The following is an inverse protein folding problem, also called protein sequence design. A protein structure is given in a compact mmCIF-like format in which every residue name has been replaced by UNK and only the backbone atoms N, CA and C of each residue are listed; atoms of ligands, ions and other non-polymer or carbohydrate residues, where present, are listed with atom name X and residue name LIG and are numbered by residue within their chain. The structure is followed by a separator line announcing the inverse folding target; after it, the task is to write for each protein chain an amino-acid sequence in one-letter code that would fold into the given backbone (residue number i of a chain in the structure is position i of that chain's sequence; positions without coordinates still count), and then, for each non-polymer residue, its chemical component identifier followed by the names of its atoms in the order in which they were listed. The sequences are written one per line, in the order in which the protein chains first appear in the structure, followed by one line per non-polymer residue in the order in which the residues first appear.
data_IF_436782964088
#
_entry.id   IF_436782964088
#
_cell.length_a   1.000
_cell.length_b   1.000
_cell.length_c   1.000
_cell.angle_alpha   90.00
_cell.angle_beta   90.00
_cell.angle_gamma   90.00
#
_symmetry.space_group_name_H-M   'P 1'
#
loop_
_entity.id
_entity.type
_entity.pdbx_description
1 polymer ?
#
# COMPACT_ATOMS: atom_id res chain seq x y z
N UNK A 1 -13.10 16.29 24.23
CA UNK A 1 -13.05 15.05 24.02
C UNK A 1 -13.25 15.17 22.65
N UNK A 2 -11.88 14.41 21.87
CA UNK A 2 -11.90 14.17 20.17
C UNK A 2 -12.72 13.32 19.81
N UNK A 3 -13.56 13.58 18.70
CA UNK A 3 -14.34 12.04 17.96
C UNK A 3 -13.62 11.36 17.26
N UNK A 4 -14.27 10.11 17.03
CA UNK A 4 -13.73 9.22 16.49
C UNK A 4 -12.99 9.35 15.40
N UNK A 5 -13.53 10.20 14.27
CA UNK A 5 -12.98 10.46 13.17
C UNK A 5 -12.16 11.45 13.27
N UNK A 6 -11.43 12.15 14.35
CA UNK A 6 -10.34 13.09 13.66
C UNK A 6 -9.16 12.14 13.81
N UNK A 7 -9.32 10.69 14.59
CA UNK A 7 -7.91 9.86 13.95
C UNK A 7 -7.64 9.20 12.93
N UNK A 8 -8.91 9.28 11.65
CA UNK A 8 -8.77 8.62 10.66
C UNK A 8 -7.88 9.73 9.60
N UNK A 9 -8.08 10.78 9.73
CA UNK A 9 -7.42 11.84 8.69
C UNK A 9 -6.07 11.52 9.21
N UNK A 10 -5.10 11.56 10.13
CA UNK A 10 -4.01 11.85 10.11
C UNK A 10 -3.23 9.80 9.90
N UNK A 11 -4.01 9.07 10.31
CA UNK A 11 -4.00 7.40 9.24
C UNK A 11 -3.64 7.84 8.08
N UNK A 12 -4.40 8.54 7.03
CA UNK A 12 -4.91 8.49 5.72
C UNK A 12 -3.80 9.44 5.37
N UNK A 13 -3.04 10.28 6.04
CA UNK A 13 -1.58 11.53 5.36
C UNK A 13 -0.78 9.92 5.32
N UNK A 14 -0.37 9.53 6.34
CA UNK A 14 1.02 8.36 6.90
C UNK A 14 0.46 7.07 5.41
N UNK A 15 -0.65 6.75 5.74
CA UNK A 15 -1.29 5.30 4.62
C UNK A 15 -1.15 6.14 3.06
N UNK A 16 -0.89 7.11 2.92
CA UNK A 16 -0.74 7.71 1.21
C UNK A 16 0.64 7.69 0.88
N UNK A 17 1.23 8.31 2.06
CA UNK A 17 2.67 8.54 1.82
C UNK A 17 3.23 6.73 1.79
N UNK A 18 3.15 6.07 2.07
CA UNK A 18 3.37 4.35 1.81
C UNK A 18 3.40 4.18 0.48
N UNK A 19 2.09 4.36 -0.04
CA UNK A 19 1.48 3.69 -1.36
C UNK A 19 2.38 5.03 -2.40
N UNK A 20 3.07 6.38 -2.34
CA UNK A 20 3.58 7.04 -3.27
C UNK A 20 4.71 6.25 -2.97
N UNK A 21 5.49 5.60 -1.91
CA UNK A 21 6.63 5.12 -2.08
C UNK A 21 6.57 3.63 -3.11
N UNK A 22 5.97 2.62 -2.89
CA UNK A 22 5.79 1.45 -3.27
C UNK A 22 5.36 2.10 -5.29
N UNK A 23 4.71 2.69 -5.25
CA UNK A 23 4.52 3.56 -6.87
C UNK A 23 5.90 3.80 -7.31
N UNK A 24 7.09 3.66 -6.85
CA UNK A 24 8.14 4.51 -7.33
C UNK A 24 8.65 3.30 -7.59
N UNK A 25 9.68 3.56 -9.38
CA UNK A 25 10.54 2.52 -9.91
C UNK A 25 12.08 2.26 -9.14
N UNK A 26 12.07 3.28 -8.06
CA UNK A 26 13.19 3.92 -7.74
C UNK A 26 13.48 2.66 -5.97
N UNK A 27 12.05 2.17 -6.02
CA UNK A 27 11.75 1.37 -4.59
C UNK A 27 11.14 0.09 -4.84
N UNK A 28 10.67 -0.10 -6.08
CA UNK A 28 9.79 -1.40 -6.40
C UNK A 28 9.83 -2.04 -7.75
N UNK A 29 9.43 -2.94 -8.01
CA UNK A 29 10.34 -3.60 -9.56
C UNK A 29 9.43 -2.88 -10.52
N UNK A 30 10.15 -2.04 -11.47
CA UNK A 30 9.25 -1.80 -12.54
C UNK A 30 8.39 -2.37 -13.42
N UNK A 31 8.71 -3.83 -13.80
CA UNK A 31 8.43 -4.71 -13.99
C UNK A 31 6.68 -5.28 -13.74
N UNK A 32 6.69 -5.31 -12.29
CA UNK A 32 5.13 -5.05 -11.16
C UNK A 32 4.44 -4.26 -11.71
N UNK A 33 4.91 -2.47 -11.39
CA UNK A 33 4.21 -1.55 -11.68
C UNK A 33 3.88 -0.93 -12.80
N UNK A 34 4.38 -1.98 -13.86
CA UNK A 34 3.73 -1.62 -15.00
C UNK A 34 1.84 -2.46 -15.34
N UNK A 35 1.63 -3.46 -14.72
CA UNK A 35 0.74 -4.19 -14.62
C UNK A 35 0.38 -4.01 -13.27
N UNK A 36 0.18 -3.23 -11.97
CA UNK A 36 -0.41 -2.99 -10.80
C UNK A 36 -0.44 -1.58 -10.51
N UNK A 37 -1.18 -1.08 -9.54
CA UNK A 37 -0.98 -0.13 -8.81
C UNK A 37 -1.19 -0.37 -7.41
N UNK A 38 -0.10 0.73 -6.40
CA UNK A 38 -0.08 0.04 -5.03
C UNK A 38 -1.12 1.09 -4.41
N UNK A 39 -2.31 0.57 -3.47
CA UNK A 39 -2.99 1.28 -2.85
C UNK A 39 -2.61 1.11 -1.45
N UNK A 40 -4.02 1.94 -0.70
CA UNK A 40 -3.77 1.42 0.68
C UNK A 40 -3.39 0.46 1.66
N UNK A 41 -2.64 1.03 2.76
CA UNK A 41 -2.26 -0.48 3.84
C UNK A 41 -3.55 -0.74 3.91
N UNK A 42 -3.70 -2.23 4.06
CA UNK A 42 -4.93 -2.78 4.64
C UNK A 42 -4.15 -3.27 6.19
N UNK A 43 -2.82 -4.12 6.57
CA UNK A 43 -2.32 -4.47 7.70
C UNK A 43 -0.38 -4.39 7.72
N UNK A 44 -0.43 -4.37 8.98
CA UNK A 44 1.22 -4.00 9.07
C UNK A 44 1.42 -5.10 10.08
N UNK A 45 2.20 -6.45 9.67
CA UNK A 45 1.88 -7.51 10.53
C UNK A 45 3.83 -7.53 10.80
N UNK A 46 4.04 -8.22 11.80
CA UNK A 46 5.72 -8.40 12.06
C UNK A 46 6.32 -8.74 11.05
N UNK A 47 5.99 -9.58 9.72
CA UNK A 47 7.15 -10.08 9.13
C UNK A 47 6.24 -9.96 7.40
N UNK A 48 5.11 -8.85 7.24
CA UNK A 48 5.07 -8.14 6.44
C UNK A 48 3.73 -7.16 6.34
N UNK A 49 4.08 -6.57 5.07
CA UNK A 49 2.51 -5.55 5.04
C UNK A 49 1.41 -5.97 3.97
N UNK A 50 0.55 -5.77 4.15
CA UNK A 50 -0.91 -5.59 2.88
C UNK A 50 -1.06 -4.42 2.83
N UNK A 51 -1.02 -4.35 1.12
CA UNK A 51 -1.73 -3.13 0.64
C UNK A 51 -3.52 -3.22 -0.46
N UNK A 52 -3.82 -2.88 -0.04
CA UNK A 52 -4.77 -2.10 -1.38
C UNK A 52 -4.04 -2.99 -3.15
N UNK A 53 -4.34 -2.90 -4.14
CA UNK A 53 -4.01 -3.10 -5.50
C UNK A 53 -4.73 -3.11 -6.43
N UNK A 54 -4.20 -2.47 -7.54
CA UNK A 54 -5.66 -2.84 -8.91
C UNK A 54 -4.75 -2.91 -9.70
N UNK A 55 -5.45 -3.93 -10.44
CA UNK A 55 -5.09 -4.40 -12.01
C UNK A 55 -5.01 -3.44 -12.66
N UNK A 56 -4.19 -2.74 -13.15
CA UNK A 56 -4.29 -1.80 -14.18
C UNK A 56 -4.96 -1.90 -15.81
N UNK A 57 -5.05 -3.36 -16.05
CA UNK A 57 -5.69 -3.88 -17.58
C UNK A 57 -7.09 -4.34 -17.01
N UNK A 58 -6.96 -4.95 -16.39
CA UNK A 58 -8.92 -5.37 -15.40
C UNK A 58 -9.36 -4.47 -15.09
N UNK A 59 -8.64 -3.75 -13.87
CA UNK A 59 -9.73 -2.52 -13.12
C UNK A 59 -9.72 -3.50 -11.53
N UNK A 60 -9.29 -4.69 -12.04
CA UNK A 60 -9.70 -5.54 -10.33
C UNK A 60 -9.12 -5.17 -9.30
N UNK A 61 -9.70 -5.02 -8.27
CA UNK A 61 -9.19 -4.66 -6.83
C UNK A 61 -8.73 -5.99 -5.65
N UNK A 62 -7.24 -6.00 -5.73
CA UNK A 62 -6.48 -7.28 -5.53
C UNK A 62 -5.84 -6.63 -3.98
N UNK A 63 -5.48 -7.34 -3.39
CA UNK A 63 -4.71 -8.03 -2.22
C UNK A 63 -3.00 -7.94 -2.41
N UNK A 64 -2.33 -6.84 -2.02
CA UNK A 64 -0.67 -7.49 -2.39
C UNK A 64 -0.38 -7.49 -0.74
N UNK A 65 0.57 -8.82 -0.43
CA UNK A 65 0.94 -9.14 0.70
C UNK A 65 3.29 -9.08 0.00
N UNK A 66 3.56 -7.79 0.71
CA UNK A 66 4.91 -7.33 0.69
C UNK A 66 5.33 -8.15 2.02
N UNK A 67 6.21 -9.28 1.39
CA UNK A 67 7.42 -10.01 2.58
C UNK A 67 9.01 -9.33 2.64
N UNK A 68 9.65 -8.53 3.65
CA UNK A 68 10.43 -8.67 3.52
C UNK A 68 11.43 -9.73 3.68
N UNK A 69 12.11 -10.13 2.91
CA UNK A 69 13.17 -11.45 2.57
C UNK A 69 14.80 -10.99 3.74
N UNK A 70 14.96 -10.05 3.79
CA UNK A 70 15.89 -9.74 4.05
C UNK A 70 16.50 -9.54 6.23
N UNK A 71 14.88 -9.98 6.82
CA UNK A 71 14.33 -10.11 7.79
C UNK A 71 14.17 -11.49 8.15
#
# INVERSE_FOLDING_TARGET
KSTPFDLDEHRSATVQAQAMIYNDPQTFPEVFLRHYEVGDVLGDGRFSAVFECRDKATGIQLALKIIDKAR
#
